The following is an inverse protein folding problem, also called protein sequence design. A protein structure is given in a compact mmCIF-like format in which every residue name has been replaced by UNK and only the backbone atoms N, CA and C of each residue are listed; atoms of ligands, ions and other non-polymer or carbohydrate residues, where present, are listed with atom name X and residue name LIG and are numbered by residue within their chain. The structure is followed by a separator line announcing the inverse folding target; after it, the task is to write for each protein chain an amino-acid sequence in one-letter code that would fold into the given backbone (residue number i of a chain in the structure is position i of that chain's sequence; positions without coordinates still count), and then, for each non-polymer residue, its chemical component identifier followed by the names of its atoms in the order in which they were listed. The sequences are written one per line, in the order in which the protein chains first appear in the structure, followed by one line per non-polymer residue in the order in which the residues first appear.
data_IF_400984676919
#
_entry.id   IF_400984676919
#
_cell.length_a   1.000
_cell.length_b   1.000
_cell.length_c   1.000
_cell.angle_alpha   90.00
_cell.angle_beta   90.00
_cell.angle_gamma   90.00
#
_symmetry.space_group_name_H-M   'P 1'
#
loop_
_entity.id
_entity.type
_entity.pdbx_description
1 polymer ?
#
# COMPACT_ATOMS: atom_id res chain seq x y z
N UNK A 1 27.54 25.63 -16.62
CA UNK A 1 27.67 23.99 -17.04
C UNK A 1 27.21 23.84 -15.48
N UNK A 2 26.06 23.14 -15.65
CA UNK A 2 25.34 22.03 -14.41
C UNK A 2 26.24 20.86 -14.30
N UNK A 3 27.03 20.10 -13.14
CA UNK A 3 26.96 18.92 -13.40
C UNK A 3 25.94 17.85 -12.91
N UNK A 4 25.39 17.42 -13.52
CA UNK A 4 24.54 16.58 -13.06
C UNK A 4 25.21 15.14 -12.66
N UNK A 5 25.16 15.02 -10.87
CA UNK A 5 25.61 13.76 -10.94
C UNK A 5 25.13 12.56 -11.46
N UNK A 6 25.93 11.78 -11.97
CA UNK A 6 25.66 10.56 -12.59
C UNK A 6 25.62 9.29 -11.52
N UNK A 7 24.52 9.02 -10.48
CA UNK A 7 24.06 7.74 -10.00
C UNK A 7 23.55 6.88 -10.84
N UNK A 8 23.86 5.40 -10.35
CA UNK A 8 23.35 4.54 -11.14
C UNK A 8 21.70 4.05 -11.21
N UNK A 9 20.84 4.88 -11.81
CA UNK A 9 19.70 4.70 -11.70
C UNK A 9 19.00 4.54 -12.97
N UNK A 10 18.24 4.01 -13.44
CA UNK A 10 17.80 4.08 -14.80
C UNK A 10 17.27 5.64 -15.23
N UNK A 11 17.59 6.19 -16.17
CA UNK A 11 17.15 7.57 -16.35
C UNK A 11 15.70 7.20 -16.93
N UNK A 12 14.80 8.13 -15.88
CA UNK A 12 13.77 8.07 -16.19
C UNK A 12 13.64 8.84 -17.53
N UNK A 13 12.46 8.79 -18.86
CA UNK A 13 12.43 9.37 -19.83
C UNK A 13 11.14 10.65 -19.19
N UNK A 14 11.74 11.69 -20.38
CA UNK A 14 10.89 12.55 -20.15
C UNK A 14 9.15 12.60 -20.09
N UNK A 15 8.60 11.71 -20.81
CA UNK A 15 7.31 10.96 -20.56
C UNK A 15 7.29 10.38 -19.43
N UNK A 16 8.00 10.05 -18.90
CA UNK A 16 7.98 9.09 -17.51
C UNK A 16 7.76 9.94 -16.19
N UNK A 17 8.62 11.15 -16.36
CA UNK A 17 9.17 12.53 -15.39
C UNK A 17 6.94 13.04 -15.44
N UNK A 18 6.78 13.53 -16.57
CA UNK A 18 5.47 14.25 -16.92
C UNK A 18 4.38 12.78 -16.47
N UNK A 19 4.31 11.74 -16.82
CA UNK A 19 3.42 11.12 -15.95
C UNK A 19 3.19 10.91 -14.71
N UNK A 20 4.34 10.84 -14.04
CA UNK A 20 4.89 11.17 -12.63
C UNK A 20 3.96 12.33 -12.38
N UNK A 21 4.10 13.66 -12.57
CA UNK A 21 3.73 15.07 -12.01
C UNK A 21 2.19 14.45 -12.83
N UNK A 22 1.82 14.77 -13.25
CA UNK A 22 0.17 14.19 -13.90
C UNK A 22 -0.47 13.45 -12.79
N UNK A 23 -0.15 12.13 -12.39
CA UNK A 23 -0.23 11.48 -11.16
C UNK A 23 -0.03 12.37 -9.92
N UNK A 24 1.21 13.22 -9.64
CA UNK A 24 0.84 13.39 -8.04
C UNK A 24 -0.70 14.62 -8.04
N UNK A 25 -0.58 15.40 -9.40
CA UNK A 25 -1.32 16.46 -9.11
C UNK A 25 -2.69 15.93 -9.23
N UNK A 26 -2.88 14.62 -9.50
CA UNK A 26 -3.98 14.34 -9.54
C UNK A 26 -4.43 13.47 -8.41
N UNK A 27 -3.26 12.95 -7.59
CA UNK A 27 -3.53 12.58 -6.27
C UNK A 27 -3.71 13.69 -4.84
N UNK A 28 -3.32 14.78 -5.86
CA UNK A 28 -3.41 16.01 -4.60
C UNK A 28 -4.76 16.64 -4.96
N UNK A 29 -5.11 16.91 -6.12
CA UNK A 29 -6.44 17.04 -6.50
C UNK A 29 -7.63 16.37 -5.69
N UNK A 30 -7.08 15.27 -5.85
CA UNK A 30 -8.47 13.68 -5.53
C UNK A 30 -8.19 14.25 -3.74
N UNK A 31 -6.78 13.98 -3.37
CA UNK A 31 -7.09 14.56 -1.86
C UNK A 31 -7.91 15.32 -0.66
N UNK A 32 -8.28 16.04 -1.74
CA UNK A 32 -9.27 17.12 -1.11
C UNK A 32 -10.57 16.78 -0.98
N UNK A 33 -10.95 16.14 -1.65
CA UNK A 33 -12.19 15.56 -1.66
C UNK A 33 -12.93 14.16 -1.43
N UNK A 34 -11.42 13.25 -1.59
CA UNK A 34 -11.33 12.11 -1.25
C UNK A 34 -10.28 12.28 -0.52
N UNK A 35 -11.38 11.90 1.11
CA UNK A 35 -10.74 11.56 2.57
C UNK A 35 -10.37 10.47 3.28
N UNK A 36 -9.31 9.71 3.52
CA UNK A 36 -9.39 8.41 3.82
C UNK A 36 -10.27 8.26 4.98
N UNK A 37 -10.32 7.14 5.50
CA UNK A 37 -10.35 7.19 7.28
C UNK A 37 -9.64 7.51 8.46
N UNK A 38 -8.54 6.96 7.80
CA UNK A 38 -7.08 6.92 8.79
C UNK A 38 -6.09 7.88 7.82
N UNK A 39 -5.08 8.78 8.50
CA UNK A 39 -3.92 8.63 7.85
C UNK A 39 -2.71 8.68 9.14
N UNK A 40 -1.62 8.09 8.78
CA UNK A 40 -0.47 7.26 9.39
C UNK A 40 0.75 8.10 8.59
N UNK A 41 1.58 8.45 9.34
CA UNK A 41 2.99 8.66 8.55
C UNK A 41 3.84 7.41 8.08
N UNK A 42 3.70 6.68 8.39
CA UNK A 42 4.08 5.53 8.20
C UNK A 42 3.36 4.42 9.14
N UNK A 43 3.46 3.00 8.28
CA UNK A 43 2.37 1.78 8.50
C UNK A 43 2.63 1.41 10.04
N UNK A 44 3.96 1.43 10.29
CA UNK A 44 3.95 0.99 11.57
C UNK A 44 3.10 1.51 13.02
N UNK A 45 2.55 2.97 12.54
CA UNK A 45 1.58 3.43 13.32
C UNK A 45 0.04 2.54 13.18
N UNK A 46 -0.11 1.72 12.14
CA UNK A 46 -0.74 0.53 12.58
C UNK A 46 -0.65 -0.52 13.24
N UNK A 47 -0.24 -0.13 14.55
CA UNK A 47 -0.10 -0.96 15.34
C UNK A 47 -1.50 -1.85 16.61
N UNK A 48 -0.80 -3.20 17.03
CA UNK A 48 -2.10 -4.09 17.69
C UNK A 48 -2.56 -2.97 18.52
N UNK A 49 -2.60 -1.72 19.02
CA UNK A 49 -3.50 -0.83 19.76
C UNK A 49 -4.49 -0.08 18.63
N UNK A 50 -4.47 0.42 17.67
CA UNK A 50 -5.01 0.81 16.17
C UNK A 50 -5.94 -0.21 16.17
N UNK A 51 -5.34 -1.62 15.47
CA UNK A 51 -6.08 -2.48 15.16
C UNK A 51 -6.74 -3.27 15.75
N UNK A 52 -6.90 -3.09 17.06
CA UNK A 52 -7.90 -3.81 18.63
C UNK A 52 -8.50 -2.60 17.97
N UNK A 53 -8.51 -1.41 18.24
CA UNK A 53 -9.74 -0.08 17.99
C UNK A 53 -10.40 -0.66 16.35
N UNK A 54 -9.61 -1.26 15.53
CA UNK A 54 -10.33 -1.06 14.35
C UNK A 54 -11.22 -2.47 14.19
N UNK A 55 -11.12 -3.36 14.95
CA UNK A 55 -11.87 -4.64 14.76
C UNK A 55 -12.67 -4.14 15.78
N UNK A 56 -12.75 -3.40 16.96
CA UNK A 56 -13.98 -3.11 18.01
C UNK A 56 -15.03 -2.51 17.26
N UNK A 57 -14.40 -0.99 16.39
CA UNK A 57 -15.00 -0.19 15.93
C UNK A 57 -16.15 -0.67 14.62
N UNK A 58 -15.01 -1.01 13.66
CA UNK A 58 -15.83 -1.30 12.21
C UNK A 58 -15.54 -2.69 11.67
N UNK A 59 -15.25 -3.90 13.02
CA UNK A 59 -15.26 -5.40 12.45
C UNK A 59 -14.14 -5.86 11.69
N UNK A 60 -12.76 -5.01 11.69
CA UNK A 60 -11.65 -4.99 10.45
C UNK A 60 -11.13 -6.28 10.71
N UNK A 61 -11.35 -7.29 10.13
CA UNK A 61 -10.80 -8.84 10.09
C UNK A 61 -9.18 -9.13 9.02
N UNK A 62 -9.48 -8.29 7.96
CA UNK A 62 -8.24 -8.16 7.00
C UNK A 62 -7.60 -6.70 6.61
N UNK A 63 -6.49 -6.82 6.00
CA UNK A 63 -5.86 -6.30 5.49
C UNK A 63 -5.68 -5.99 3.91
N UNK A 64 -5.68 -5.07 2.84
CA UNK A 64 -4.95 -5.03 1.72
C UNK A 64 -3.70 -3.98 1.82
N UNK A 65 -2.27 -4.70 1.73
CA UNK A 65 -1.55 -3.88 1.27
C UNK A 65 -0.68 -3.31 -0.06
N UNK A 66 -0.86 -2.34 0.04
CA UNK A 66 0.41 -1.52 -1.40
C UNK A 66 1.85 -1.99 -0.83
N UNK A 67 2.46 -1.75 -2.00
CA UNK A 67 3.93 -1.99 -1.90
C UNK A 67 4.95 -0.75 -1.71
N UNK A 68 4.72 -0.47 -3.09
CA UNK A 68 5.51 0.91 -3.58
C UNK A 68 5.05 1.92 -2.56
N UNK A 69 6.13 2.74 -1.82
CA UNK A 69 6.24 3.83 -1.62
C UNK A 69 5.29 3.65 -0.34
N UNK A 70 4.72 2.25 -0.05
CA UNK A 70 3.60 2.21 1.52
C UNK A 70 4.63 1.61 2.10
N UNK A 71 5.23 0.03 1.85
CA UNK A 71 6.06 -0.43 3.20
C UNK A 71 7.54 -0.52 2.67
N UNK A 72 7.63 -0.43 1.21
CA UNK A 72 9.36 0.17 0.52
C UNK A 72 9.24 1.35 0.17
N UNK A 73 10.56 1.73 0.00
CA UNK A 73 10.72 3.08 -1.20
C UNK A 73 11.60 2.74 -2.26
N UNK A 74 10.76 3.36 -3.10
CA UNK A 74 10.80 2.82 -4.80
C UNK A 74 10.83 1.86 -5.11
N UNK A 75 11.68 0.88 -5.53
CA UNK A 75 12.10 -0.29 -5.93
C UNK A 75 13.24 -0.89 -4.64
N UNK A 76 13.65 -0.39 -3.55
CA UNK A 76 14.16 -0.98 -2.94
C UNK A 76 13.86 -2.03 -1.69
N UNK A 77 14.49 -2.84 -1.36
CA UNK A 77 14.57 -4.39 -0.17
C UNK A 77 13.25 -3.47 0.43
N UNK A 78 12.46 -4.33 0.88
CA UNK A 78 11.64 -3.63 2.26
C UNK A 78 12.58 -3.80 3.42
N UNK A 79 12.30 -2.35 4.03
CA UNK A 79 13.07 -2.52 5.58
C UNK A 79 12.89 -3.48 6.68
N UNK A 80 14.17 -3.65 7.28
CA UNK A 80 13.82 -4.56 8.95
C UNK A 80 12.33 -4.16 9.69
N UNK A 81 12.43 -3.32 9.65
CA UNK A 81 11.56 -2.68 10.54
C UNK A 81 10.02 -2.63 10.42
N UNK A 82 9.73 -2.57 8.66
CA UNK A 82 8.48 -3.17 7.90
C UNK A 82 8.61 -4.61 8.15
N UNK A 83 9.49 -5.72 7.62
CA UNK A 83 9.14 -7.23 8.04
C UNK A 83 8.68 -7.38 9.36
N UNK A 84 9.35 -6.88 10.68
CA UNK A 84 8.89 -7.12 11.35
C UNK A 84 7.18 -6.92 11.98
N UNK A 85 6.98 -5.52 11.20
CA UNK A 85 5.64 -4.77 11.46
C UNK A 85 4.44 -5.86 10.68
N UNK A 86 4.99 -6.34 9.42
CA UNK A 86 4.13 -7.13 8.54
C UNK A 86 4.00 -9.03 9.32
N UNK A 87 4.83 -9.16 10.10
CA UNK A 87 4.32 -10.21 10.64
C UNK A 87 3.78 -9.75 12.04
N UNK A 88 3.62 -9.20 12.69
CA UNK A 88 3.09 -8.89 13.60
C UNK A 88 1.72 -8.40 13.42
N UNK A 89 1.64 -8.49 12.23
CA UNK A 89 0.17 -8.00 11.06
C UNK A 89 -0.70 -8.95 10.86
N UNK A 90 -0.01 -9.75 10.43
CA UNK A 90 0.05 -11.42 9.63
C UNK A 90 -0.76 -12.06 11.06
N UNK A 91 -0.28 -11.97 12.43
CA UNK A 91 -0.78 -12.49 13.88
C UNK A 91 -1.81 -11.67 14.17
N UNK A 92 -2.48 -11.06 13.51
CA UNK A 92 -3.78 -10.14 14.31
C UNK A 92 -4.86 -9.71 12.61
N UNK A 93 -4.30 -9.86 11.62
CA UNK A 93 -5.53 -9.89 10.47
C UNK A 93 -5.25 -10.66 9.39
N UNK A 94 -5.96 -10.86 8.62
CA UNK A 94 -5.37 -11.58 6.92
C UNK A 94 -4.82 -10.60 6.44
N UNK A 95 -3.71 -11.31 6.14
CA UNK A 95 -3.05 -9.93 4.73
C UNK A 95 -2.97 -10.77 3.69
N UNK A 96 -3.44 -9.32 2.84
CA UNK A 96 -2.62 -9.50 0.86
C UNK A 96 -1.93 -8.70 0.86
N UNK A 97 -1.47 -8.83 -0.46
CA UNK A 97 -0.67 -7.36 -0.96
C UNK A 97 -1.67 -7.56 -2.41
N UNK A 98 -1.90 -6.22 -2.76
CA UNK A 98 -2.19 -5.95 -3.70
C UNK A 98 -1.96 -4.28 -4.55
N UNK A 99 -0.65 -4.73 -5.33
CA UNK A 99 0.13 -3.79 -5.92
C UNK A 99 -0.10 -3.63 -7.48
N UNK A 100 0.02 -2.33 -7.85
CA UNK A 100 0.09 -1.84 -9.30
C UNK A 100 1.32 -2.37 -9.80
N UNK A 101 2.42 -2.46 -9.29
CA UNK A 101 3.94 -3.12 -9.90
C UNK A 101 3.62 -4.63 -9.77
N UNK A 102 4.77 -5.06 -10.02
CA UNK A 102 5.48 -6.69 -10.07
C UNK A 102 7.01 -6.53 -9.59
N UNK A 103 7.43 -7.32 -8.66
CA UNK A 103 8.57 -7.89 -8.41
C UNK A 103 8.63 -9.20 -7.79
N UNK A 104 9.33 -10.03 -8.47
CA UNK A 104 9.32 -11.29 -8.08
C UNK A 104 10.03 -11.32 -7.02
N UNK A 105 10.74 -10.62 -6.64
CA UNK A 105 11.32 -11.11 -4.98
C UNK A 105 10.39 -10.81 -3.89
N UNK A 106 10.21 -9.57 -4.18
CA UNK A 106 8.91 -9.05 -3.01
C UNK A 106 7.68 -9.78 -3.29
N UNK A 107 7.58 -10.77 -4.72
CA UNK A 107 5.94 -11.78 -4.40
C UNK A 107 6.75 -12.98 -3.82
N UNK A 108 8.13 -13.30 -3.96
CA UNK A 108 8.29 -14.69 -3.30
C UNK A 108 8.61 -14.32 -2.07
N UNK A 109 8.82 -13.00 -1.32
CA UNK A 109 9.15 -12.67 0.21
C UNK A 109 7.81 -13.02 0.63
N UNK A 110 6.68 -12.31 0.41
CA UNK A 110 5.40 -12.72 0.92
C UNK A 110 5.17 -14.64 0.47
N UNK A 111 4.88 -15.21 -0.43
CA UNK A 111 4.51 -16.55 -0.98
C UNK A 111 5.59 -16.86 0.57
N UNK A 112 6.55 -17.20 0.72
CA UNK A 112 7.38 -17.80 1.80
C UNK A 112 6.92 -17.77 3.46
N UNK A 113 5.67 -16.89 3.08
CA UNK A 113 5.28 -16.20 4.66
C UNK A 113 3.77 -16.50 4.62
N UNK A 114 3.02 -17.57 3.67
CA UNK A 114 1.87 -17.66 3.17
C UNK A 114 1.06 -16.68 3.23
N UNK A 115 1.07 -15.40 2.39
CA UNK A 115 0.66 -14.17 2.36
C UNK A 115 0.12 -13.86 0.97
N UNK A 116 -0.45 -13.90 0.06
CA UNK A 116 -1.15 -13.99 -0.72
C UNK A 116 -0.82 -12.38 -1.44
N UNK A 117 -0.51 -12.51 -2.79
CA UNK A 117 0.28 -11.49 -3.47
C UNK A 117 -0.68 -11.55 -4.81
N UNK A 118 -1.20 -9.95 -5.35
CA UNK A 118 -1.77 -9.71 -6.29
C UNK A 118 -0.96 -8.54 -6.70
N UNK A 119 -0.25 -8.73 -8.25
CA UNK A 119 0.73 -7.75 -8.85
C UNK A 119 -0.22 -7.59 -10.04
N UNK A 120 0.22 -6.34 -10.93
CA UNK A 120 -0.68 -5.89 -11.61
C UNK A 120 -1.94 -5.37 -11.56
N UNK A 121 -2.18 -5.49 -10.39
CA UNK A 121 -3.74 -5.00 -9.50
C UNK A 121 -4.33 -3.91 -10.65
N UNK A 122 -3.61 -2.88 -11.37
CA UNK A 122 -4.30 -1.62 -12.40
C UNK A 122 -5.52 -1.18 -11.30
N UNK A 123 -5.43 -0.91 -9.84
CA UNK A 123 -6.13 0.05 -9.04
C UNK A 123 -6.02 1.46 -9.50
N UNK A 124 -7.39 1.92 -9.51
CA UNK A 124 -8.07 1.70 -8.37
C UNK A 124 -9.72 0.23 -8.94
N UNK A 125 -9.20 -0.43 -9.94
CA UNK A 125 -10.40 -0.94 -10.57
C UNK A 125 -10.99 -2.34 -9.45
N UNK A 126 -12.12 -2.46 -9.47
CA UNK A 126 -12.63 -3.57 -8.50
C UNK A 126 -12.47 -4.74 -8.51
N UNK A 127 -11.92 -5.19 -9.99
CA UNK A 127 -11.80 -6.51 -10.18
C UNK A 127 -10.80 -7.35 -9.00
N UNK A 128 -9.44 -6.27 -8.47
CA UNK A 128 -8.38 -7.02 -7.73
C UNK A 128 -8.68 -6.83 -6.43
N UNK A 129 -9.06 -5.69 -6.04
CA UNK A 129 -10.21 -5.89 -4.97
C UNK A 129 -11.04 -6.64 -3.88
N UNK A 130 -11.92 -6.89 -5.21
CA UNK A 130 -12.89 -7.93 -5.10
C UNK A 130 -12.62 -9.46 -4.95
N UNK A 131 -11.31 -9.56 -5.57
CA UNK A 131 -10.54 -10.84 -6.41
C UNK A 131 -9.63 -11.19 -4.03
N UNK A 132 -9.19 -10.15 -3.83
CA UNK A 132 -8.48 -10.21 -2.63
C UNK A 132 -9.72 -10.38 -1.63
N UNK A 133 -10.95 -9.59 -1.44
CA UNK A 133 -11.94 -10.18 -1.08
C UNK A 133 -11.99 -11.73 -0.34
N UNK A 134 -12.22 -12.32 -1.75
CA UNK A 134 -12.44 -13.86 -1.98
C UNK A 134 -11.43 -14.86 -1.52
N UNK A 135 -10.19 -14.54 -1.69
CA UNK A 135 -9.16 -14.98 -1.47
C UNK A 135 -8.98 -14.86 0.39
N UNK A 136 -9.36 -13.67 1.30
CA UNK A 136 -9.20 -13.54 2.69
C UNK A 136 -10.54 -14.34 2.58
N UNK A 137 -11.88 -14.89 2.14
CA UNK A 137 -12.97 -15.00 2.18
C UNK A 137 -13.37 -14.01 3.48
N UNK A 138 -13.58 -12.76 3.32
CA UNK A 138 -13.98 -11.24 3.83
C UNK A 138 -14.77 -10.68 3.18
N UNK A 139 -16.57 -10.19 3.93
CA UNK A 139 -16.66 -9.30 2.40
C UNK A 139 -15.58 -7.66 2.97
N UNK A 140 -16.07 -7.13 1.63
CA UNK A 140 -15.61 -6.10 1.35
C UNK A 140 -15.55 -4.95 2.68
N UNK A 141 -16.39 -4.70 3.75
CA UNK A 141 -16.67 -3.60 4.65
C UNK A 141 -15.72 -4.53 5.76
N UNK A 142 -15.18 -5.18 6.13
CA UNK A 142 -14.33 -5.98 6.76
C UNK A 142 -12.93 -5.98 6.39
N UNK A 143 -12.39 -4.98 5.02
CA UNK A 143 -11.21 -4.90 4.90
C UNK A 143 -10.71 -3.57 5.21
N UNK A 144 -9.28 -3.54 5.60
CA UNK A 144 -8.71 -2.04 5.70
C UNK A 144 -8.06 -2.36 4.41
N UNK A 145 -8.09 -1.51 3.41
CA UNK A 145 -7.05 -1.11 2.16
C UNK A 145 -5.93 -0.11 2.92
N UNK A 146 -4.49 -0.39 3.13
CA UNK A 146 -3.59 0.55 2.88
C UNK A 146 -2.38 0.52 2.29
N UNK A 147 -2.36 2.21 1.32
CA UNK A 147 -1.65 2.55 0.34
C UNK A 147 -0.94 3.67 0.93
N UNK A 148 -0.63 4.47 -0.11
CA UNK A 148 0.39 5.89 -0.39
C UNK A 148 -0.57 6.94 -1.74
N UNK A 149 -1.00 6.49 -2.43
CA UNK A 149 -2.17 6.79 -3.34
C UNK A 149 -3.58 7.07 -2.87
N UNK A 150 -3.67 8.16 -3.29
CA UNK A 150 -5.33 8.72 -2.64
C UNK A 150 -6.05 7.70 -4.41
N UNK A 151 -5.73 7.96 -5.30
CA UNK A 151 -6.71 7.30 -6.29
C UNK A 151 -6.96 6.25 -6.27
N UNK A 152 -5.34 5.64 -6.56
CA UNK A 152 -5.48 3.57 -6.28
C UNK A 152 -5.56 3.40 -5.25
N UNK A 153 -5.09 3.56 -3.94
CA UNK A 153 -5.52 3.17 -2.63
C UNK A 153 -6.42 3.23 -1.81
N UNK A 154 -6.79 4.73 -1.82
CA UNK A 154 -8.14 5.33 -0.98
C UNK A 154 -9.27 5.21 -1.62
N UNK A 155 -9.38 5.76 -2.90
CA UNK A 155 -10.40 5.92 -3.61
C UNK A 155 -10.83 3.88 -4.50
N UNK A 156 -9.96 3.25 -4.47
CA UNK A 156 -10.21 1.99 -5.13
C UNK A 156 -10.80 1.33 -3.79
N UNK A 157 -10.55 1.78 -2.25
CA UNK A 157 -11.37 1.06 -1.04
C UNK A 157 -12.20 1.25 -1.04
N UNK A 158 -12.54 3.00 -1.11
CA UNK A 158 -13.83 3.51 -1.18
C UNK A 158 -15.18 3.46 -1.21
N UNK A 159 -14.35 2.92 -2.89
CA UNK A 159 -15.66 2.62 -4.24
C UNK A 159 -16.00 1.16 -4.16
N UNK A 160 -15.34 0.49 -3.43
CA UNK A 160 -15.72 -1.32 -3.13
C UNK A 160 -16.15 -0.98 -1.06
N UNK A 161 -16.54 -0.38 -0.63
CA UNK A 161 -16.86 -0.06 0.43
C UNK A 161 -16.28 -0.79 1.53
N UNK A 162 -14.59 -0.41 1.50
CA UNK A 162 -13.51 -1.15 2.61
C UNK A 162 -13.27 0.13 3.26
N UNK A 163 -12.87 0.16 4.77
CA UNK A 163 -12.24 1.21 5.45
C UNK A 163 -10.69 1.31 4.17
N UNK A 164 -9.97 2.60 4.74
CA UNK A 164 -8.77 3.20 4.13
C UNK A 164 -8.03 3.26 4.81
N UNK A 165 -6.52 3.61 4.42
CA UNK A 165 -5.58 3.76 5.72
C UNK A 165 -4.65 4.65 4.67
N UNK A 166 -4.29 6.05 4.77
CA UNK A 166 -3.51 7.13 3.73
C UNK A 166 -1.67 7.15 4.65
N UNK A 167 -1.09 6.35 4.07
CA UNK A 167 0.30 6.35 4.40
C UNK A 167 1.22 7.61 3.79
N UNK A 168 1.70 8.32 4.71
CA UNK A 168 2.46 9.49 3.91
C UNK A 168 4.13 9.18 3.60
N UNK A 169 4.54 8.06 4.78
CA UNK A 169 5.84 8.19 4.14
C UNK A 169 6.52 6.45 4.26
N UNK A 170 7.52 6.07 3.77
CA UNK A 170 8.00 4.93 4.12
C UNK A 170 9.10 5.00 5.27
N UNK A 171 9.29 4.61 5.90
CA UNK A 171 10.55 4.12 7.35
C UNK A 171 11.63 3.60 6.33
N UNK A 172 12.83 4.17 6.73
CA UNK A 172 14.13 3.54 6.34
C UNK A 172 14.69 3.06 7.66
N UNK A 173 15.60 1.82 7.34
CA UNK A 173 16.04 0.95 8.75
C UNK A 173 17.43 2.15 9.01
N UNK A 174 17.08 2.26 10.15
CA UNK A 174 18.03 3.30 10.91
C UNK A 174 19.49 2.19 10.34
N UNK A 175 20.39 3.43 10.12
CA UNK A 175 21.76 3.01 9.87
C UNK A 175 22.19 2.70 11.19
#
# INVERSE_FOLDING_TARGET
MWKIGCEKGVMKSLEDVIVDKICDLTNYMLSKIIKPDICVENVREINSKMIHTLKEQYGIEGVILDVDETIRKDLNKIPSCNKKWIESLKGELKVIIVTNGSDKDVEDFFRARDIDYIGFAHKPLKKNFMKACEKMNLPPDKVLVVGDRVFDDIYGGKRNNMRTALVKSVDEDER
#
